data_IF_389481504683
#
_entry.id   IF_389481504683
#
_cell.length_a   1.000
_cell.length_b   1.000
_cell.length_c   1.000
_cell.angle_alpha   90.00
_cell.angle_beta   90.00
_cell.angle_gamma   90.00
#
_symmetry.space_group_name_H-M   'P 1'
#
loop_
_entity.id
_entity.type
_entity.pdbx_description
1 polymer ?
#
# COMPACT_ATOMS: atom_id res chain seq x y z
N UNK A 1 3.56 -5.18 38.45
CA UNK A 1 4.44 -3.73 38.08
C UNK A 1 4.79 -3.01 38.79
N UNK A 2 5.96 -2.60 38.68
CA UNK A 2 6.85 -1.83 39.60
C UNK A 2 6.46 0.00 39.53
N UNK A 3 5.41 0.21 39.27
CA UNK A 3 4.79 1.75 39.81
C UNK A 3 4.88 1.51 41.57
N UNK A 4 5.19 2.71 41.68
CA UNK A 4 5.17 3.39 43.09
C UNK A 4 4.05 3.81 43.64
N UNK A 5 3.53 3.56 44.53
CA UNK A 5 2.17 3.26 45.27
C UNK A 5 1.76 5.43 45.34
N UNK A 6 2.50 5.78 45.64
CA UNK A 6 1.97 7.16 45.90
C UNK A 6 1.67 7.99 44.41
N UNK A 7 2.12 7.69 43.18
CA UNK A 7 1.65 7.64 41.96
C UNK A 7 0.63 7.03 41.61
N UNK A 8 -0.43 6.11 42.65
CA UNK A 8 -1.85 5.80 42.21
C UNK A 8 -2.58 6.68 43.14
N UNK A 9 -3.64 7.21 41.71
CA UNK A 9 -4.58 8.43 42.18
C UNK A 9 -5.73 7.56 41.91
N UNK A 10 -6.47 7.29 43.30
CA UNK A 10 -8.32 6.65 43.22
C UNK A 10 -8.94 7.59 42.38
N UNK A 11 -9.61 6.81 41.37
CA UNK A 11 -10.63 8.13 40.16
C UNK A 11 -11.63 7.31 40.22
N UNK A 12 -12.78 7.64 40.84
CA UNK A 12 -14.07 7.10 40.93
C UNK A 12 -14.96 7.71 39.57
N UNK A 13 -15.28 8.70 39.32
CA UNK A 13 -15.98 9.12 38.03
C UNK A 13 -15.49 9.54 37.31
N UNK A 14 -16.11 8.75 35.95
CA UNK A 14 -16.17 8.70 34.60
C UNK A 14 -15.41 9.47 34.09
N UNK A 15 -16.39 10.93 34.21
CA UNK A 15 -15.77 12.53 34.05
C UNK A 15 -14.36 12.76 34.54
N UNK A 16 -13.77 12.73 35.91
CA UNK A 16 -13.05 13.33 35.94
C UNK A 16 -11.21 12.41 35.89
N UNK A 17 -11.92 11.24 35.67
CA UNK A 17 -10.75 10.53 34.68
C UNK A 17 -10.52 11.10 33.35
N UNK A 18 -11.85 11.41 32.80
CA UNK A 18 -11.42 12.44 31.58
C UNK A 18 -10.51 13.47 31.28
N UNK A 19 -11.08 14.65 32.25
CA UNK A 19 -10.44 15.45 32.35
C UNK A 19 -9.04 15.45 33.02
N UNK A 20 -8.81 13.85 33.62
CA UNK A 20 -7.43 13.97 34.43
C UNK A 20 -6.39 13.35 33.04
N UNK A 21 -7.24 12.52 32.24
CA UNK A 21 -6.60 12.03 31.24
C UNK A 21 -6.14 13.19 29.83
N UNK A 22 -6.99 14.00 29.85
CA UNK A 22 -6.59 14.68 28.81
C UNK A 22 -5.74 16.19 29.05
N UNK A 23 -5.42 16.32 30.44
CA UNK A 23 -4.63 17.10 31.24
C UNK A 23 -3.38 16.38 30.72
N UNK A 24 -3.04 15.15 31.15
CA UNK A 24 -2.05 14.37 30.86
C UNK A 24 -1.05 15.28 32.73
N UNK A 25 0.13 13.58 32.49
CA UNK A 25 0.82 14.04 33.35
C UNK A 25 1.76 14.61 33.18
N UNK A 26 2.47 15.73 32.43
CA UNK A 26 2.86 17.31 32.98
C UNK A 26 1.78 18.25 32.59
N UNK A 27 0.57 18.26 33.23
CA UNK A 27 -0.44 19.42 33.59
C UNK A 27 -1.02 18.91 35.16
N UNK A 28 -0.68 18.18 35.73
CA UNK A 28 -1.01 17.40 36.83
C UNK A 28 -2.49 16.62 36.85
N UNK A 29 -2.32 16.09 35.32
CA UNK A 29 -3.55 14.90 35.29
C UNK A 29 -2.77 13.73 35.63
N UNK A 30 -3.30 12.39 34.73
CA UNK A 30 -2.75 11.06 34.95
C UNK A 30 -2.34 10.85 33.38
N UNK A 31 -1.06 10.14 33.00
CA UNK A 31 -0.47 9.11 31.87
C UNK A 31 -1.42 7.97 31.61
N UNK A 32 -2.03 7.53 32.57
CA UNK A 32 -2.80 6.06 32.15
C UNK A 32 -4.16 5.80 33.31
N UNK A 33 -5.65 5.41 33.03
CA UNK A 33 -6.34 5.18 33.50
C UNK A 33 -6.46 3.44 33.03
N UNK A 34 -6.69 2.75 34.59
CA UNK A 34 -6.40 1.14 34.61
C UNK A 34 -7.61 0.74 35.35
N UNK A 35 -8.64 0.22 34.84
CA UNK A 35 -9.60 -0.62 35.39
C UNK A 35 -9.96 -1.85 34.26
N UNK A 36 -10.96 -2.82 35.02
CA UNK A 36 -11.66 -4.28 34.51
C UNK A 36 -11.70 -3.48 33.01
N UNK A 37 -11.68 -4.80 32.07
CA UNK A 37 -12.10 -4.45 30.86
C UNK A 37 -13.50 -4.31 30.20
N UNK A 38 -14.37 -4.82 31.11
CA UNK A 38 -15.52 -4.26 30.83
C UNK A 38 -15.82 -2.87 31.13
N UNK A 39 -15.54 -2.53 32.06
CA UNK A 39 -15.21 -0.97 32.05
C UNK A 39 -14.73 -0.04 31.28
N UNK A 40 -13.78 -0.54 31.01
CA UNK A 40 -12.64 0.20 30.55
C UNK A 40 -13.10 0.01 28.51
N UNK A 41 -13.83 -0.62 28.46
CA UNK A 41 -15.19 -0.93 27.15
C UNK A 41 -15.99 0.00 26.69
N UNK A 42 -16.57 -0.36 27.97
CA UNK A 42 -17.95 1.13 28.32
C UNK A 42 -17.55 2.22 28.61
N UNK A 43 -16.12 2.76 28.84
CA UNK A 43 -15.37 4.09 28.91
C UNK A 43 -14.95 4.45 27.60
N UNK A 44 -14.56 3.84 26.68
CA UNK A 44 -13.94 3.89 25.18
C UNK A 44 -15.20 4.00 24.46
N UNK A 45 -16.92 3.39 25.17
CA UNK A 45 -17.34 3.44 24.23
C UNK A 45 -17.98 4.86 23.89
N UNK A 46 -17.92 5.98 24.70
CA UNK A 46 -18.56 7.10 24.39
C UNK A 46 -17.58 7.87 24.10
N UNK A 47 -16.17 7.61 24.11
CA UNK A 47 -14.88 8.77 24.11
C UNK A 47 -13.59 8.09 22.91
N UNK A 48 -13.78 8.33 21.69
CA UNK A 48 -13.27 7.86 20.90
C UNK A 48 -11.75 8.52 20.94
N UNK A 49 -11.30 9.38 21.47
CA UNK A 49 -10.46 9.96 21.85
C UNK A 49 -8.96 9.05 22.40
N UNK A 50 -9.14 8.01 23.01
CA UNK A 50 -8.63 6.93 23.80
C UNK A 50 -8.37 6.16 23.29
N UNK A 51 -7.46 4.85 23.31
CA UNK A 51 -7.47 3.94 23.35
C UNK A 51 -6.93 3.16 24.35
N UNK A 52 -7.06 1.39 24.50
CA UNK A 52 -6.19 0.67 25.02
C UNK A 52 -4.58 0.58 24.70
N UNK A 53 -3.96 0.53 25.32
CA UNK A 53 -2.58 0.66 24.64
C UNK A 53 -1.74 -0.85 25.67
N UNK A 54 -1.24 -1.99 24.95
CA UNK A 54 -0.72 -2.67 25.67
C UNK A 54 -1.38 -4.10 25.74
N UNK A 55 -1.07 -4.88 26.39
CA UNK A 55 -1.71 -6.28 26.76
C UNK A 55 -2.60 -6.00 28.01
N UNK A 56 -3.62 -6.94 28.57
CA UNK A 56 -4.19 -7.13 29.70
C UNK A 56 -3.15 -8.00 30.47
N UNK A 57 -3.70 -6.88 31.73
CA UNK A 57 -2.32 -7.77 32.79
C UNK A 57 -2.96 -8.55 33.60
N UNK A 58 -4.05 -9.08 33.65
CA UNK A 58 -5.02 -9.66 34.82
C UNK A 58 -6.25 -10.14 33.61
N UNK A 59 -6.44 -11.97 33.89
CA UNK A 59 -7.14 -12.31 33.49
C UNK A 59 -7.95 -12.49 34.67
N UNK A 60 -8.98 -11.47 34.81
CA UNK A 60 -10.15 -12.08 36.13
C UNK A 60 -11.06 -11.79 35.23
N UNK A 61 -12.22 -12.45 35.90
CA UNK A 61 -13.70 -12.93 35.39
C UNK A 61 -14.46 -12.01 36.31
N UNK A 62 -15.89 -12.06 35.60
CA UNK A 62 -17.04 -11.85 37.14
C UNK A 62 -17.84 -13.02 37.00
N UNK A 63 -18.56 -13.35 38.44
CA UNK A 63 -19.29 -14.40 38.48
C UNK A 63 -20.38 -14.11 39.73
N UNK A 64 -21.49 -14.60 39.34
CA UNK A 64 -22.50 -15.34 40.71
C UNK A 64 -22.16 -15.77 41.77
N UNK A 65 -22.64 -15.32 42.79
CA UNK A 65 -22.10 -15.69 44.16
C UNK A 65 -23.54 -16.19 45.26
N UNK A 66 -23.43 -17.49 45.09
CA UNK A 66 -25.08 -17.89 46.25
C UNK A 66 -24.07 -18.77 47.52
N UNK A 67 -24.70 -18.77 48.22
CA UNK A 67 -24.39 -19.58 49.72
C UNK A 67 -23.96 -21.15 49.35
N UNK A 68 -23.24 -21.56 50.29
CA UNK A 68 -22.56 -23.01 50.15
C UNK A 68 -23.86 -23.76 49.92
N UNK A 69 -23.84 -24.92 49.09
CA UNK A 69 -25.10 -26.09 48.49
C UNK A 69 -26.46 -25.51 48.19
N UNK A 70 -25.98 -24.52 47.71
CA UNK A 70 -27.33 -24.03 47.62
C UNK A 70 -27.15 -24.33 45.80
N UNK A 71 -28.77 -25.12 45.43
CA UNK A 71 -29.12 -25.71 43.76
C UNK A 71 -28.92 -25.04 42.69
N UNK A 72 -29.21 -23.03 43.32
CA UNK A 72 -29.40 -22.04 42.47
C UNK A 72 -27.60 -21.88 41.28
N UNK A 73 -26.92 -22.45 41.89
CA UNK A 73 -25.47 -22.06 41.69
C UNK A 73 -25.31 -23.15 40.68
N UNK A 74 -25.60 -24.76 40.22
CA UNK A 74 -25.42 -25.15 39.06
C UNK A 74 -26.49 -24.72 38.51
N UNK A 75 -27.94 -24.19 38.53
CA UNK A 75 -28.73 -23.71 37.89
C UNK A 75 -28.28 -22.72 36.99
N UNK A 76 -27.75 -21.89 37.64
CA UNK A 76 -26.91 -20.56 36.73
C UNK A 76 -26.01 -20.78 36.20
N UNK A 77 -25.17 -21.76 36.43
CA UNK A 77 -23.79 -21.80 35.59
C UNK A 77 -24.19 -22.99 34.41
N UNK A 78 -25.22 -23.78 34.73
CA UNK A 78 -25.95 -24.44 33.43
C UNK A 78 -26.96 -23.58 32.34
N UNK A 79 -27.12 -22.49 32.67
CA UNK A 79 -27.69 -21.47 32.22
C UNK A 79 -26.65 -20.59 31.36
N UNK A 80 -25.89 -19.98 31.94
CA UNK A 80 -24.81 -19.40 31.35
C UNK A 80 -23.75 -20.07 30.33
N UNK A 81 -23.87 -21.32 30.74
CA UNK A 81 -23.20 -22.44 29.35
C UNK A 81 -23.76 -22.54 28.22
N UNK A 82 -24.81 -22.73 28.22
CA UNK A 82 -25.72 -22.89 27.13
C UNK A 82 -25.97 -21.78 26.89
N UNK A 83 -26.05 -20.55 27.35
CA UNK A 83 -25.93 -18.94 26.54
C UNK A 83 -24.90 -18.95 25.84
N UNK A 84 -23.48 -19.52 26.05
CA UNK A 84 -22.10 -18.86 25.99
C UNK A 84 -22.55 -19.82 24.13
N UNK A 85 -22.44 -21.29 24.74
CA UNK A 85 -22.73 -22.18 23.20
C UNK A 85 -23.36 -22.14 22.64
N UNK A 86 -24.35 -21.31 22.54
CA UNK A 86 -25.42 -20.43 21.60
C UNK A 86 -25.39 -19.04 21.00
N UNK A 87 -24.05 -18.89 21.53
CA UNK A 87 -23.15 -17.36 21.09
C UNK A 87 -24.17 -16.51 21.44
N UNK A 88 -25.57 -16.79 22.31
CA UNK A 88 -26.64 -15.27 22.88
C UNK A 88 -25.72 -14.32 23.88
N UNK A 89 -24.89 -15.01 24.70
CA UNK A 89 -24.09 -14.75 25.43
C UNK A 89 -23.58 -13.23 24.50
N UNK A 90 -23.01 -13.68 23.72
CA UNK A 90 -21.48 -12.77 22.48
C UNK A 90 -22.52 -11.73 22.38
N UNK A 91 -23.99 -12.15 21.78
CA UNK A 91 -25.10 -11.13 21.23
C UNK A 91 -25.42 -9.92 22.22
N UNK A 92 -25.64 -10.86 23.72
CA UNK A 92 -25.52 -9.61 24.78
C UNK A 92 -24.64 -8.51 25.07
N UNK A 93 -23.22 -9.33 25.19
CA UNK A 93 -22.28 -8.38 24.78
C UNK A 93 -22.11 -6.97 24.33
N UNK A 94 -22.20 -7.73 22.76
CA UNK A 94 -22.00 -6.71 21.65
C UNK A 94 -23.24 -5.85 21.75
N UNK A 95 -24.20 -5.99 21.82
CA UNK A 95 -25.76 -5.15 22.08
C UNK A 95 -25.77 -4.17 23.02
N UNK A 96 -24.51 -4.66 24.69
CA UNK A 96 -24.61 -3.35 25.39
C UNK A 96 -23.13 -3.22 25.68
N UNK A 97 -22.56 -3.42 25.17
CA UNK A 97 -20.60 -2.97 25.29
C UNK A 97 -20.43 -2.14 23.60
N UNK A 98 -20.45 -2.97 22.85
CA UNK A 98 -20.26 -2.59 21.87
C UNK A 98 -20.65 -1.86 20.66
N UNK A 99 -22.24 -1.64 21.12
CA UNK A 99 -22.80 -0.90 20.21
C UNK A 99 -22.72 0.51 20.41
N UNK A 100 -22.00 1.03 21.57
CA UNK A 100 -21.94 2.99 21.87
C UNK A 100 -20.61 2.85 21.58
N UNK A 101 -19.51 1.99 21.03
CA UNK A 101 -18.42 2.20 20.86
C UNK A 101 -18.04 2.73 19.62
N UNK A 102 -17.58 3.76 19.76
CA UNK A 102 -17.21 4.54 18.32
C UNK A 102 -17.41 4.19 16.99
N UNK A 103 -18.70 4.00 16.77
CA UNK A 103 -18.70 3.48 15.53
C UNK A 103 -19.12 3.87 13.91
N UNK A 104 -18.70 5.33 14.56
CA UNK A 104 -18.48 6.50 13.50
C UNK A 104 -16.60 6.64 13.09
N UNK A 105 -16.04 5.98 14.16
CA UNK A 105 -14.22 6.13 14.06
C UNK A 105 -14.09 5.07 12.96
N UNK A 106 -14.52 3.48 12.82
CA UNK A 106 -14.36 2.60 12.09
C UNK A 106 -14.58 2.91 10.48
N UNK A 107 -15.84 3.19 10.51
CA UNK A 107 -16.69 3.95 9.32
C UNK A 107 -16.04 4.88 8.21
N UNK A 108 -14.69 5.51 9.63
CA UNK A 108 -13.99 7.00 8.84
C UNK A 108 -12.08 6.44 8.60
N UNK A 109 -12.13 6.08 9.55
CA UNK A 109 -10.50 5.73 9.52
C UNK A 109 -10.08 4.73 9.01
N UNK A 110 -10.98 3.47 8.85
CA UNK A 110 -10.15 2.09 8.15
C UNK A 110 -11.21 1.92 6.67
N UNK A 111 -11.13 3.04 5.78
CA UNK A 111 -10.93 2.82 4.28
C UNK A 111 -9.09 3.07 4.72
N UNK A 112 -8.41 2.25 4.28
CA UNK A 112 -6.97 2.19 4.01
C UNK A 112 -6.62 3.16 2.74
N UNK A 113 -6.71 4.22 3.08
CA UNK A 113 -5.97 5.48 2.22
C UNK A 113 -4.93 5.35 2.80
N UNK A 114 -3.94 4.12 2.50
CA UNK A 114 -2.53 4.35 2.49
C UNK A 114 -2.37 6.25 1.74
N UNK A 115 -1.83 6.48 3.05
CA UNK A 115 -1.25 8.11 3.08
C UNK A 115 -0.45 8.28 2.15
N UNK A 116 -0.77 8.89 0.83
CA UNK A 116 0.53 9.44 0.09
C UNK A 116 2.00 10.28 0.64
N UNK A 117 1.39 10.40 2.15
CA UNK A 117 2.70 10.97 3.19
C UNK A 117 3.68 9.74 3.44
N UNK A 118 3.47 8.81 3.86
CA UNK A 118 3.54 7.68 4.38
C UNK A 118 4.96 7.09 3.21
N UNK A 119 4.67 7.11 1.69
CA UNK A 119 5.28 6.95 1.03
C UNK A 119 6.43 7.68 0.06
N UNK A 120 6.68 9.08 1.14
CA UNK A 120 7.37 10.02 0.88
C UNK A 120 8.97 9.04 0.56
N UNK A 121 9.63 8.06 1.44
CA UNK A 121 11.04 7.55 0.76
C UNK A 121 10.81 7.13 -0.55
N UNK A 122 9.22 6.49 -1.32
CA UNK A 122 9.09 5.92 -2.89
C UNK A 122 9.74 7.17 -3.79
N UNK A 123 9.02 7.95 -3.04
CA UNK A 123 8.84 9.55 -3.96
C UNK A 123 10.48 10.15 -4.05
N UNK A 124 10.87 9.74 -3.20
CA UNK A 124 12.29 10.35 -2.93
C UNK A 124 13.45 9.23 -3.40
N UNK A 125 13.30 8.11 -3.66
CA UNK A 125 13.83 6.64 -4.54
C UNK A 125 13.63 6.75 -5.94
N UNK A 126 12.57 7.14 -6.60
CA UNK A 126 12.30 7.47 -7.95
C UNK A 126 12.93 8.32 -8.14
N UNK A 127 12.47 9.93 -7.83
CA UNK A 127 12.79 10.81 -8.09
C UNK A 127 14.78 11.29 -7.84
N UNK A 128 15.26 10.80 -7.00
CA UNK A 128 16.78 10.89 -7.31
C UNK A 128 17.18 9.56 -8.58
N UNK A 129 16.64 8.74 -8.98
CA UNK A 129 17.16 7.91 -9.78
C UNK A 129 16.92 8.15 -11.44
N UNK A 130 15.42 9.27 -11.14
CA UNK A 130 15.04 9.77 -12.41
C UNK A 130 16.41 11.12 -12.83
N UNK A 131 16.37 11.55 -11.03
CA UNK A 131 17.71 13.02 -11.63
C UNK A 131 19.15 12.57 -11.84
N UNK A 132 19.49 11.57 -11.28
CA UNK A 132 20.95 10.81 -11.78
C UNK A 132 21.05 10.48 -13.48
N UNK A 133 19.94 9.72 -13.86
CA UNK A 133 19.45 9.36 -15.01
C UNK A 133 19.45 10.61 -16.15
N UNK A 134 18.93 11.63 -15.72
CA UNK A 134 19.05 13.04 -16.43
C UNK A 134 20.55 13.65 -16.70
N UNK A 135 21.01 13.98 -15.00
CA UNK A 135 22.23 14.23 -14.79
C UNK A 135 22.98 13.80 -16.40
N UNK A 136 23.27 12.24 -15.91
CA UNK A 136 24.12 11.29 -16.83
C UNK A 136 23.54 11.79 -18.44
N UNK A 137 22.81 11.86 -18.60
CA UNK A 137 22.62 11.92 -19.75
C UNK A 137 22.85 13.43 -20.62
N UNK A 138 22.34 14.67 -19.72
CA UNK A 138 23.15 15.75 -20.14
C UNK A 138 24.33 15.51 -20.15
N UNK A 139 25.22 14.94 -19.22
CA UNK A 139 26.52 14.83 -18.96
C UNK A 139 27.41 14.57 -20.43
N UNK A 140 27.00 13.35 -20.75
CA UNK A 140 27.04 12.43 -22.23
C UNK A 140 26.64 13.58 -22.91
N UNK A 141 25.66 14.31 -23.31
CA UNK A 141 25.21 15.40 -24.05
C UNK A 141 26.39 16.47 -23.85
N UNK A 142 26.47 17.11 -23.44
CA UNK A 142 27.07 18.25 -22.92
C UNK A 142 29.10 17.57 -23.19
N UNK A 143 29.80 16.47 -22.80
CA UNK A 143 31.04 16.02 -23.12
C UNK A 143 30.80 15.86 -25.13
N UNK A 144 29.82 15.29 -25.40
CA UNK A 144 29.91 14.95 -26.66
C UNK A 144 29.88 16.39 -27.71
N UNK A 145 29.14 17.03 -27.19
CA UNK A 145 29.20 18.83 -27.63
C UNK A 145 30.64 19.33 -27.52
N UNK A 146 31.53 19.41 -26.24
CA UNK A 146 32.57 19.82 -26.43
C UNK A 146 33.18 19.04 -26.83
N UNK A 147 33.27 17.61 -27.26
CA UNK A 147 33.94 17.06 -27.84
C UNK A 147 33.84 17.24 -29.89
N UNK A 148 32.98 17.59 -30.04
CA UNK A 148 32.45 18.22 -31.52
C UNK A 148 32.74 19.48 -31.94
N UNK A 149 33.57 20.40 -30.43
CA UNK A 149 34.22 21.35 -31.20
C UNK A 149 35.96 21.81 -31.03
N UNK A 150 36.23 21.35 -32.41
CA UNK A 150 37.09 22.01 -32.57
C UNK A 150 37.17 22.65 -33.57
N UNK A 151 37.55 24.44 -33.30
CA UNK A 151 38.00 25.68 -34.33
C UNK A 151 37.21 26.12 -34.95
N UNK A 152 36.24 27.40 -34.64
CA UNK A 152 36.43 28.66 -35.41
C UNK A 152 36.31 29.97 -34.70
N UNK A 153 37.20 30.84 -33.87
CA UNK A 153 37.24 32.52 -34.29
C UNK A 153 37.88 32.76 -32.48
N UNK A 154 39.25 32.85 -33.11
CA UNK A 154 40.06 33.89 -32.58
C UNK A 154 39.51 35.00 -33.23
N UNK A 155 39.55 36.03 -32.45
CA UNK A 155 39.49 37.87 -32.57
C UNK A 155 38.31 38.56 -32.02
N UNK A 156 38.04 39.24 -31.20
CA UNK A 156 37.49 40.43 -30.58
C UNK A 156 36.16 40.99 -29.76
N UNK A 157 36.42 41.44 -29.03
CA UNK A 157 35.35 42.56 -28.43
C UNK A 157 34.36 41.60 -28.11
N UNK A 158 34.10 41.66 -26.70
CA UNK A 158 33.19 42.30 -25.57
C UNK A 158 31.58 42.26 -25.85
N UNK A 159 30.67 40.98 -25.10
CA UNK A 159 29.38 41.67 -24.83
C UNK A 159 29.23 40.02 -24.23
N UNK A 160 28.39 40.52 -22.76
CA UNK A 160 28.16 39.28 -22.40
C UNK A 160 26.92 38.14 -23.03
N UNK A 161 27.36 36.63 -23.35
CA UNK A 161 26.26 36.42 -23.50
C UNK A 161 25.43 36.28 -22.68
N UNK A 162 24.44 36.40 -22.62
CA UNK A 162 23.15 36.34 -22.56
C UNK A 162 22.06 35.19 -22.85
N UNK A 163 22.32 34.09 -21.77
CA UNK A 163 21.52 32.42 -21.60
C UNK A 163 20.92 31.95 -22.78
N UNK A 164 20.19 33.39 -23.57
CA UNK A 164 19.12 32.66 -24.81
C UNK A 164 19.93 32.26 -25.67
N UNK A 165 20.86 32.04 -26.07
CA UNK A 165 21.31 31.78 -27.33
C UNK A 165 22.07 30.32 -26.62
N UNK A 166 22.36 29.85 -25.80
CA UNK A 166 22.69 28.60 -25.24
C UNK A 166 20.93 27.45 -25.52
N UNK A 167 20.03 28.31 -24.27
CA UNK A 167 18.41 27.77 -24.91
C UNK A 167 17.72 27.48 -25.87
N UNK A 168 18.27 28.22 -27.16
CA UNK A 168 17.77 28.07 -28.14
C UNK A 168 18.35 26.85 -28.88
N UNK A 169 20.16 26.98 -28.73
CA UNK A 169 20.93 25.72 -29.20
C UNK A 169 20.02 24.53 -28.81
N UNK A 170 20.22 24.12 -27.39
CA UNK A 170 19.68 22.83 -26.83
C UNK A 170 17.72 23.00 -27.42
N UNK A 171 17.07 23.43 -27.82
CA UNK A 171 15.97 23.18 -28.03
C UNK A 171 15.71 22.77 -29.44
N UNK A 172 16.88 23.39 -30.17
CA UNK A 172 17.11 23.14 -31.62
C UNK A 172 17.35 21.40 -31.67
N UNK A 173 18.83 20.81 -30.52
CA UNK A 173 18.98 19.55 -30.40
C UNK A 173 17.82 18.41 -29.24
N UNK A 174 17.26 19.28 -29.24
CA UNK A 174 16.17 17.97 -28.59
C UNK A 174 14.82 17.95 -29.43
N UNK A 175 14.54 18.93 -30.30
CA UNK A 175 13.43 19.17 -31.39
C UNK A 175 14.12 18.12 -32.76
N UNK A 176 15.31 18.27 -32.87
CA UNK A 176 16.43 17.06 -33.75
C UNK A 176 16.33 15.61 -33.07
N UNK A 177 16.22 15.57 -32.19
CA UNK A 177 16.23 14.26 -31.40
C UNK A 177 14.69 14.01 -31.49
N UNK A 178 13.98 14.49 -31.34
CA UNK A 178 12.27 14.20 -31.14
C UNK A 178 12.25 13.70 -32.69
N UNK A 179 12.79 14.39 -33.72
CA UNK A 179 12.78 13.73 -35.00
C UNK A 179 13.24 12.14 -35.48
N UNK A 180 13.88 12.30 -34.75
CA UNK A 180 14.70 11.06 -35.30
C UNK A 180 13.95 9.88 -34.50
N UNK A 181 13.23 10.24 -33.65
CA UNK A 181 12.61 8.87 -32.59
C UNK A 181 11.27 8.91 -33.02
N UNK A 182 10.89 9.88 -33.76
CA UNK A 182 9.64 9.89 -34.46
C UNK A 182 9.57 8.82 -35.64
N UNK A 183 11.25 9.14 -36.63
CA UNK A 183 11.47 8.40 -37.89
C UNK A 183 11.57 6.69 -37.53
N UNK A 184 12.27 6.71 -36.58
CA UNK A 184 12.62 5.36 -35.98
C UNK A 184 11.11 4.25 -35.65
N UNK A 185 10.50 5.57 -35.13
CA UNK A 185 8.92 4.90 -34.50
C UNK A 185 8.01 4.26 -35.92
N UNK A 186 8.21 5.29 -36.92
CA UNK A 186 7.61 4.95 -38.29
C UNK A 186 7.85 3.85 -39.17
N UNK A 187 9.12 3.75 -39.11
CA UNK A 187 10.34 2.72 -39.89
C UNK A 187 9.68 1.10 -38.99
N UNK A 188 9.67 1.19 -37.84
CA UNK A 188 9.05 -0.01 -37.04
C UNK A 188 7.91 -0.19 -37.36
N UNK A 189 6.77 0.87 -36.84
CA UNK A 189 5.63 0.81 -37.55
C UNK A 189 5.47 0.00 -38.85
N UNK A 190 6.40 0.30 -39.94
CA UNK A 190 6.06 -0.10 -41.13
C UNK A 190 6.76 -0.69 -41.53
N UNK A 191 7.77 -1.86 -40.65
CA UNK A 191 8.44 -3.11 -40.63
C UNK A 191 6.98 -4.15 -40.25
N UNK A 192 6.14 -3.42 -39.40
CA UNK A 192 5.44 -4.39 -38.92
C UNK A 192 3.90 -4.07 -39.66
N UNK A 193 3.49 -3.78 -40.73
CA UNK A 193 2.86 -3.99 -41.64
C UNK A 193 3.15 -5.23 -42.89
N UNK A 194 4.93 -4.94 -43.40
CA UNK A 194 5.27 -5.62 -44.01
C UNK A 194 5.42 -7.35 -43.87
N UNK A 195 5.05 -7.27 -42.76
CA UNK A 195 5.13 -8.99 -41.68
C UNK A 195 4.18 -9.46 -42.03
N UNK A 196 2.66 -8.52 -42.19
CA UNK A 196 1.16 -8.93 -42.30
C UNK A 196 0.75 -9.29 -43.36
N UNK A 197 1.68 -8.54 -44.34
CA UNK A 197 1.31 -8.67 -45.88
C UNK A 197 1.93 -9.85 -46.45
N UNK A 198 3.34 -10.39 -45.63
CA UNK A 198 3.82 -11.69 -46.52
C UNK A 198 3.01 -12.68 -45.84
N UNK A 199 2.24 -12.77 -44.60
CA UNK A 199 1.12 -13.43 -43.99
C UNK A 199 0.07 -13.67 -44.64
N UNK A 200 -0.41 -12.93 -45.65
CA UNK A 200 -1.95 -13.40 -46.27
C UNK A 200 -1.04 -13.94 -48.13
N UNK A 201 -0.14 -14.01 -48.05
CA UNK A 201 0.72 -14.68 -49.72
C UNK A 201 0.78 -16.36 -49.35
N UNK A 202 1.08 -16.20 -47.95
CA UNK A 202 1.77 -17.82 -47.66
C UNK A 202 0.62 -18.60 -47.59
N UNK A 203 -0.92 -18.39 -47.22
CA UNK A 203 -2.04 -19.04 -46.57
C UNK A 203 -2.84 -19.76 -47.76
N UNK A 204 -2.49 -19.40 -49.45
CA UNK A 204 -3.38 -20.33 -50.06
C UNK A 204 -1.87 -21.40 -50.94
N UNK A 205 -0.92 -21.85 -50.45
CA UNK A 205 -0.41 -22.63 -50.84
C UNK A 205 -0.29 -24.58 -50.54
N UNK A 206 -0.69 -24.06 -48.94
CA UNK A 206 -0.20 -25.32 -48.17
C UNK A 206 -1.66 -25.90 -48.51
N UNK A 207 -2.75 -26.12 -48.98
CA UNK A 207 -3.87 -26.50 -49.02
C UNK A 207 -3.49 -27.91 -50.22
N UNK A 208 -2.79 -27.84 -50.78
CA UNK A 208 -2.95 -28.12 -52.45
C UNK A 208 -1.38 -29.53 -51.67
N UNK A 209 -0.92 -29.83 -51.12
CA UNK A 209 0.70 -30.63 -50.73
C UNK A 209 0.06 -32.14 -49.67
N UNK A 210 -1.33 -32.21 -48.99
CA UNK A 210 -1.53 -32.88 -48.61
C UNK A 210 -2.74 -34.27 -48.55
N UNK A 211 -2.90 -33.85 -50.24
CA UNK A 211 -3.68 -34.66 -51.15
C UNK A 211 -2.89 -35.56 -51.49
N UNK A 212 -1.68 -35.78 -51.84
CA UNK A 212 -0.74 -36.39 -52.59
C UNK A 212 0.10 -37.19 -52.01
N UNK A 213 0.19 -37.56 -50.97
CA UNK A 213 1.14 -38.07 -49.86
C UNK A 213 0.59 -39.34 -49.15
N UNK A 214 -0.70 -39.54 -49.41
CA UNK A 214 -1.79 -40.64 -48.86
C UNK A 214 -1.94 -41.64 -49.76
N UNK A 215 -1.22 -41.74 -50.74
CA UNK A 215 -1.48 -42.74 -52.13
C UNK A 215 -0.02 -43.09 -52.29
N UNK A 216 1.12 -43.14 -51.78
CA UNK A 216 2.01 -43.64 -51.97
C UNK A 216 2.92 -44.34 -50.67
N UNK A 217 2.45 -45.01 -50.18
CA UNK A 217 2.45 -45.73 -48.96
C UNK A 217 2.19 -47.21 -48.62
N UNK A 218 1.41 -47.67 -49.47
CA UNK A 218 0.43 -49.26 -49.69
C UNK A 218 1.04 -50.01 -50.51
N UNK A 219 1.88 -49.78 -51.12
CA UNK A 219 2.32 -50.54 -52.10
C UNK A 219 4.06 -51.21 -51.62
N UNK A 220 4.04 -51.48 -50.88
CA UNK A 220 5.44 -52.83 -50.47
C UNK A 220 5.68 -53.14 -48.99
N UNK A 221 4.66 -54.43 -48.39
CA UNK A 221 4.66 -55.53 -47.36
C UNK A 221 4.38 -56.12 -48.06
N UNK A 222 4.58 -57.11 -49.06
CA UNK A 222 4.40 -58.25 -49.69
C UNK A 222 6.01 -58.74 -50.42
N UNK A 223 6.65 -59.39 -49.36
CA UNK A 223 7.91 -60.56 -49.24
C UNK A 223 8.71 -60.14 -48.52
N UNK A 224 8.75 -61.56 -47.44
CA UNK A 224 9.92 -62.51 -47.04
C UNK A 224 9.02 -62.84 -46.24
N UNK A 225 8.49 -64.35 -46.04
CA UNK A 225 8.57 -65.65 -45.13
C UNK A 225 7.49 -65.18 -44.09
#
# INVERSE_FOLDING_TARGET
MGIDESRLVPLKDPEETTKALEKGPHKGGIAAYVDERAYIELFLSTRCDFSVIGQEFTRNGWGFAFPRDSPLALDMSTAILELAENGDLQRIHDKWLLRRACLSQGAKLEVDRLNLRSFWGLYLVCGLACLLALLIYLFQTLRQYKKHDPEELESSSGQGASGSTRLQTFLSFVDEKEEIVKTRSKRRQMERISYRSTSEVGSSVISNKEFSLSSLSRIDSANEV
#
